data_IF_714241966700
#
_entry.id   IF_714241966700
#
_cell.length_a   1.000
_cell.length_b   1.000
_cell.length_c   1.000
_cell.angle_alpha   90.00
_cell.angle_beta   90.00
_cell.angle_gamma   90.00
#
_symmetry.space_group_name_H-M   'P 1'
#
loop_
_entity.id
_entity.type
_entity.pdbx_description
1 polymer ?
#
# COMPACT_ATOMS: atom_id res chain seq x y z
N UNK A 1 24.83 5.30 -10.72
CA UNK A 1 23.68 6.29 -11.15
C UNK A 1 23.67 7.64 -10.63
N UNK A 2 23.38 8.22 -11.37
CA UNK A 2 23.03 9.30 -11.76
C UNK A 2 21.81 10.37 -10.58
N UNK A 3 21.83 11.45 -9.91
CA UNK A 3 21.32 11.72 -9.00
C UNK A 3 19.55 12.47 -10.30
N UNK A 4 19.81 12.86 -11.52
CA UNK A 4 18.91 12.80 -12.41
C UNK A 4 18.00 11.58 -12.57
N UNK A 5 18.84 10.29 -12.55
CA UNK A 5 17.85 9.22 -12.65
C UNK A 5 17.32 9.12 -11.96
N UNK A 6 18.36 8.68 -10.36
CA UNK A 6 16.75 8.82 -9.07
C UNK A 6 15.74 9.95 -9.23
N UNK A 7 15.87 10.35 -8.99
CA UNK A 7 14.41 11.72 -9.51
C UNK A 7 13.78 11.39 -10.34
N UNK A 8 13.87 11.18 -11.82
CA UNK A 8 12.58 10.23 -12.71
C UNK A 8 12.40 9.07 -12.31
N UNK A 9 13.30 8.13 -11.75
CA UNK A 9 12.72 6.90 -11.49
C UNK A 9 11.67 7.10 -10.00
N UNK A 10 11.79 7.76 -8.99
CA UNK A 10 11.15 8.17 -8.22
C UNK A 10 9.77 8.94 -8.79
N UNK A 11 9.77 9.59 -9.70
CA UNK A 11 8.32 10.56 -10.10
C UNK A 11 8.13 9.20 -10.81
N UNK A 12 8.24 7.94 -11.34
CA UNK A 12 7.74 7.22 -11.90
C UNK A 12 7.42 6.20 -10.94
N UNK A 13 7.83 5.78 -9.91
CA UNK A 13 7.51 4.85 -8.99
C UNK A 13 6.23 5.19 -8.35
N UNK A 14 6.24 6.93 -8.31
CA UNK A 14 4.74 7.42 -7.60
C UNK A 14 3.60 7.10 -8.02
N UNK A 15 3.73 7.38 -9.60
CA UNK A 15 2.45 7.91 -10.26
C UNK A 15 2.26 6.07 -10.71
N UNK A 16 3.11 5.06 -10.71
CA UNK A 16 2.71 3.74 -10.13
C UNK A 16 2.30 3.31 -9.07
N UNK A 17 2.68 3.67 -7.88
CA UNK A 17 1.85 3.97 -6.30
C UNK A 17 0.56 4.20 -6.16
N UNK A 18 0.27 5.36 -7.15
CA UNK A 18 -1.17 6.21 -6.96
C UNK A 18 -1.77 5.58 -7.92
N UNK A 19 -1.57 4.35 -9.02
CA UNK A 19 -2.36 4.16 -9.79
C UNK A 19 -2.60 2.85 -8.97
N UNK A 20 -1.58 1.91 -8.53
CA UNK A 20 -2.05 0.42 -7.78
C UNK A 20 -3.21 0.95 -6.61
N UNK A 21 -3.09 1.90 -6.11
CA UNK A 21 -3.84 2.49 -4.52
C UNK A 21 -4.88 2.86 -5.14
N UNK A 22 -5.36 3.28 -6.34
CA UNK A 22 -6.32 3.80 -7.22
C UNK A 22 -6.89 2.86 -8.03
N UNK A 23 -6.77 1.41 -8.33
CA UNK A 23 -7.22 0.22 -8.43
C UNK A 23 -7.38 -0.84 -7.77
N UNK A 24 -6.78 0.02 -6.46
CA UNK A 24 -6.76 -1.52 -5.82
C UNK A 24 -6.03 -2.65 -5.66
N UNK A 25 -4.64 -2.59 -6.74
CA UNK A 25 -3.43 -3.76 -7.00
C UNK A 25 -2.58 -3.41 -5.89
N UNK A 26 -2.72 -3.93 -4.94
CA UNK A 26 -1.83 -3.29 -3.86
C UNK A 26 -0.74 -4.45 -3.34
N UNK A 27 -0.53 -5.79 -3.86
CA UNK A 27 0.71 -6.98 -3.84
C UNK A 27 1.87 -6.03 -4.22
N UNK A 28 2.04 -5.38 -5.33
CA UNK A 28 3.46 -4.50 -5.34
C UNK A 28 3.63 -3.12 -4.58
N UNK A 29 2.87 -2.71 -3.90
CA UNK A 29 2.84 -1.12 -3.68
C UNK A 29 4.08 -0.96 -2.70
N UNK A 30 3.99 -1.79 -1.54
CA UNK A 30 5.09 -1.81 -0.31
C UNK A 30 6.10 -2.05 -1.28
N UNK A 31 6.94 -2.71 -1.81
CA UNK A 31 7.77 -2.96 -2.68
C UNK A 31 8.76 -1.64 -3.77
N UNK A 32 7.57 -1.17 -4.38
CA UNK A 32 7.34 0.18 -5.00
C UNK A 32 8.05 1.28 -3.56
N UNK A 33 7.31 1.36 -3.00
CA UNK A 33 7.90 2.05 -1.83
C UNK A 33 9.35 2.05 -0.92
N UNK A 34 9.47 0.56 -1.20
CA UNK A 34 10.76 0.39 -0.57
C UNK A 34 12.17 1.06 -2.21
N UNK A 35 11.73 0.89 -2.92
CA UNK A 35 12.51 1.33 -4.22
C UNK A 35 13.02 3.12 -4.46
N UNK A 36 11.05 3.73 -3.66
CA UNK A 36 11.21 5.39 -3.78
C UNK A 36 12.14 5.60 -2.48
N UNK A 37 11.99 4.96 -1.74
CA UNK A 37 13.02 5.16 -0.39
C UNK A 37 14.66 5.02 -0.09
N UNK A 38 15.11 3.90 -1.02
CA UNK A 38 16.54 3.63 -1.57
C UNK A 38 16.57 4.83 -2.41
N UNK A 39 15.81 4.91 -3.64
CA UNK A 39 16.53 6.25 -4.45
C UNK A 39 16.57 7.68 -3.35
N UNK A 40 15.68 8.01 -2.65
CA UNK A 40 15.94 9.06 -1.78
C UNK A 40 17.08 8.95 -0.77
N UNK A 41 17.14 7.76 -0.04
CA UNK A 41 18.41 7.66 0.85
C UNK A 41 19.83 8.39 0.08
N UNK A 42 19.53 7.53 -1.24
CA UNK A 42 20.77 7.87 -2.35
C UNK A 42 21.15 9.26 -2.57
N UNK A 43 19.88 9.95 -2.94
CA UNK A 43 20.30 11.30 -3.10
C UNK A 43 20.35 12.37 -2.04
N UNK A 44 19.74 11.88 -0.96
CA UNK A 44 20.09 12.82 0.73
C UNK A 44 21.96 12.08 0.25
N UNK A 45 22.41 10.91 0.83
CA UNK A 45 24.04 10.95 0.48
C UNK A 45 24.52 11.77 -0.44
N UNK A 46 24.06 11.71 -1.47
CA UNK A 46 25.13 12.82 -2.31
C UNK A 46 24.81 14.54 -1.71
N UNK A 47 23.91 14.65 -1.38
CA UNK A 47 23.82 16.05 -0.99
C UNK A 47 24.78 16.39 -0.08
N UNK A 48 24.62 14.79 0.96
CA UNK A 48 25.83 15.10 1.92
C UNK A 48 27.05 15.65 1.57
N UNK A 49 27.37 14.59 0.95
CA UNK A 49 28.62 14.15 -0.55
C UNK A 49 29.14 15.83 -0.36
N UNK A 50 28.20 16.93 -0.89
CA UNK A 50 28.67 18.24 -1.50
C UNK A 50 28.87 18.95 -0.33
N UNK A 51 28.36 18.32 0.89
CA UNK A 51 28.10 19.73 1.99
C UNK A 51 27.10 20.39 2.32
N UNK A 52 25.56 19.65 1.94
CA UNK A 52 24.60 20.03 2.12
C UNK A 52 23.94 19.38 3.43
N UNK A 53 24.17 20.24 4.44
CA UNK A 53 22.89 19.26 5.93
C UNK A 53 21.59 18.74 5.15
N UNK A 54 21.64 17.39 5.78
CA UNK A 54 20.13 16.69 5.17
C UNK A 54 19.29 16.16 6.47
N UNK A 55 19.83 16.90 7.63
CA UNK A 55 19.10 16.53 8.64
C UNK A 55 17.43 16.67 8.78
N UNK A 56 16.96 17.48 7.81
CA UNK A 56 15.67 17.69 7.88
C UNK A 56 14.98 16.92 6.79
N UNK A 57 15.50 16.24 6.37
CA UNK A 57 15.09 15.41 5.01
C UNK A 57 14.99 14.13 5.58
N UNK A 58 14.88 13.85 6.46
CA UNK A 58 15.53 12.52 6.95
C UNK A 58 13.58 11.78 6.87
N UNK A 59 13.52 10.43 6.02
CA UNK A 59 12.26 9.81 6.15
C UNK A 59 11.68 9.43 7.42
N UNK A 60 10.15 9.50 7.27
CA UNK A 60 9.55 9.11 8.42
C UNK A 60 9.37 7.46 8.17
N UNK A 61 10.17 6.86 8.51
CA UNK A 61 10.18 5.48 8.55
C UNK A 61 9.02 4.94 9.74
N UNK A 62 8.70 5.19 10.58
CA UNK A 62 7.76 4.48 11.24
C UNK A 62 6.10 4.85 10.42
N UNK A 63 5.94 5.80 9.65
CA UNK A 63 4.38 6.34 8.84
C UNK A 63 4.49 5.41 7.45
N UNK A 64 5.95 4.89 7.11
CA UNK A 64 6.08 4.32 6.05
C UNK A 64 5.76 3.24 6.26
N UNK A 65 5.82 2.49 7.10
CA UNK A 65 5.60 1.22 7.72
C UNK A 65 4.35 1.16 7.99
N UNK A 66 3.53 1.81 8.66
CA UNK A 66 2.25 2.22 9.24
C UNK A 66 1.65 1.82 7.47
N UNK A 67 1.68 2.82 6.60
CA UNK A 67 1.44 2.98 5.49
C UNK A 67 1.71 1.18 4.67
N UNK A 68 2.83 0.22 4.82
CA UNK A 68 2.89 -0.82 4.17
C UNK A 68 2.24 -2.16 4.87
N UNK A 69 1.70 -2.03 6.32
CA UNK A 69 1.15 -2.68 6.95
C UNK A 69 -0.31 -2.51 6.69
N UNK A 70 -1.01 -1.05 6.10
CA UNK A 70 -1.78 -0.84 6.13
C UNK A 70 -2.34 -1.45 3.99
N UNK A 71 -1.42 -1.73 3.34
CA UNK A 71 -1.38 -2.31 2.36
C UNK A 71 -1.69 -4.10 2.20
N UNK A 72 -1.17 -4.59 3.37
CA UNK A 72 -1.38 -5.68 3.23
C UNK A 72 -3.16 -6.63 3.28
N UNK A 73 -3.92 -7.32 2.71
CA UNK A 73 -5.31 -7.56 2.44
C UNK A 73 -5.69 -7.78 3.85
N UNK A 74 -6.50 -7.17 4.61
CA UNK A 74 -6.72 -7.69 5.98
C UNK A 74 -7.40 -9.34 5.52
N UNK A 75 -6.64 -10.27 6.66
CA UNK A 75 -7.07 -11.76 6.26
C UNK A 75 -8.58 -11.83 6.85
N UNK A 76 -9.33 -10.79 7.04
CA UNK A 76 -10.73 -10.51 7.53
C UNK A 76 -11.34 -11.58 5.77
N UNK A 77 -10.86 -12.44 5.94
CA UNK A 77 -12.44 -13.89 5.65
C UNK A 77 -12.82 -13.88 6.71
N UNK A 78 -13.82 -13.10 7.32
CA UNK A 78 -15.18 -13.33 8.03
C UNK A 78 -16.10 -12.00 8.11
N UNK A 79 -17.35 -12.11 7.29
CA UNK A 79 -18.64 -11.71 7.65
C UNK A 79 -19.27 -11.27 6.73
N UNK A 80 -19.55 -12.30 5.34
CA UNK A 80 -20.13 -12.11 4.59
C UNK A 80 -21.06 -13.71 4.50
N UNK A 81 -21.64 -13.84 5.45
CA UNK A 81 -22.80 -14.82 5.70
C UNK A 81 -24.22 -13.93 6.29
N UNK A 82 -24.80 -13.68 4.91
CA UNK A 82 -26.36 -13.29 5.48
C UNK A 82 -27.18 -13.51 6.59
N UNK A 83 -27.93 -12.87 7.22
CA UNK A 83 -28.25 -13.31 7.53
C UNK A 83 -30.16 -14.08 7.32
N UNK A 84 -29.99 -15.73 6.93
CA UNK A 84 -30.50 -16.81 6.47
C UNK A 84 -31.87 -16.57 7.80
N UNK A 85 -32.88 -15.42 7.39
CA UNK A 85 -34.19 -15.32 7.89
C UNK A 85 -35.27 -16.23 6.92
N UNK A 86 -36.11 -17.37 7.37
CA UNK A 86 -36.80 -17.60 6.49
C UNK A 86 -37.37 -18.82 7.14
N UNK A 87 -38.20 -18.74 8.40
CA UNK A 87 -39.70 -18.97 8.17
C UNK A 87 -39.84 -20.34 8.01
N UNK A 88 -40.40 -20.99 9.19
CA UNK A 88 -41.46 -21.70 8.96
C UNK A 88 -42.11 -22.74 8.11
N UNK A 89 -41.86 -24.03 9.28
CA UNK A 89 -41.89 -25.71 7.73
C UNK A 89 -43.42 -25.90 9.38
N UNK A 90 -44.22 -25.65 9.59
CA UNK A 90 -45.16 -26.64 10.03
C UNK A 90 -46.85 -26.49 9.12
N UNK A 91 -47.16 -26.35 8.28
CA UNK A 91 -48.43 -26.20 7.89
C UNK A 91 -48.97 -27.48 6.84
N UNK A 92 -49.80 -27.80 7.70
CA UNK A 92 -50.66 -29.10 6.96
C UNK A 92 -51.34 -28.94 6.00
N UNK A 93 -51.15 -29.41 5.01
CA UNK A 93 -52.35 -30.05 4.08
C UNK A 93 -51.77 -30.58 2.62
N UNK A 94 -52.11 -32.03 2.43
CA UNK A 94 -52.04 -32.98 1.14
C UNK A 94 -53.30 -33.67 1.45
N UNK A 95 -54.20 -33.39 0.52
CA UNK A 95 -55.36 -34.01 -0.10
C UNK A 95 -54.76 -35.09 -0.82
N UNK A 96 -54.80 -36.54 -0.94
CA UNK A 96 -55.43 -37.21 -1.83
C UNK A 96 -55.60 -38.49 -1.58
#
# INVERSE_FOLDING_TARGET
>A
MSTKALIRDNSMLLDQIYDKLRTGQLACAPSMFDKVKTNLDAILAKMRAMGVNTDEYKIDLEALEEIKQGLHPSSDKSRNRLPAGSNSSDDKFARS
#
